data_IF_078032322201
#
_entry.id   IF_078032322201
#
_cell.length_a   1.000
_cell.length_b   1.000
_cell.length_c   1.000
_cell.angle_alpha   90.00
_cell.angle_beta   90.00
_cell.angle_gamma   90.00
#
_symmetry.space_group_name_H-M   'P 1'
#
loop_
_entity.id
_entity.type
_entity.pdbx_description
1 polymer ?
#
# COMPACT_ATOMS: atom_id res chain seq x y z
N UNK A 1 17.09 -12.79 6.18
CA UNK A 1 16.18 -12.43 7.73
C UNK A 1 16.71 -13.55 9.01
N UNK A 2 17.70 -13.79 8.71
CA UNK A 2 18.02 -14.70 9.64
C UNK A 2 18.40 -15.49 10.87
N UNK A 3 18.01 -13.97 11.72
CA UNK A 3 17.99 -14.33 13.26
C UNK A 3 17.13 -14.03 13.59
N UNK A 4 15.12 -14.13 12.66
CA UNK A 4 14.21 -13.26 13.16
C UNK A 4 13.46 -14.92 12.79
N UNK A 5 12.74 -15.43 14.09
CA UNK A 5 11.77 -16.07 14.41
C UNK A 5 10.17 -16.27 14.15
N UNK A 6 9.72 -14.71 13.90
CA UNK A 6 8.46 -14.21 13.49
C UNK A 6 8.42 -13.07 13.63
N UNK A 7 7.28 -12.72 12.26
CA UNK A 7 7.43 -10.67 12.18
C UNK A 7 5.51 -10.55 12.25
N UNK A 8 5.69 -9.41 13.19
CA UNK A 8 4.07 -8.86 13.41
C UNK A 8 4.13 -8.00 12.69
N UNK A 9 3.41 -7.82 12.04
CA UNK A 9 2.98 -6.45 11.15
C UNK A 9 1.73 -5.52 11.36
N UNK A 10 1.45 -4.29 11.46
CA UNK A 10 0.32 -3.83 11.32
C UNK A 10 -0.01 -2.88 10.18
N UNK A 11 -1.26 -2.58 10.25
CA UNK A 11 -1.91 -2.32 9.12
C UNK A 11 -3.32 -1.58 9.94
N UNK A 12 -3.61 -0.38 9.66
CA UNK A 12 -5.02 0.34 10.10
C UNK A 12 -6.19 -0.11 9.17
N UNK A 13 -7.03 -0.21 9.94
CA UNK A 13 -8.79 -0.65 9.37
C UNK A 13 -9.99 0.07 10.25
N UNK A 14 -10.83 -0.34 10.44
CA UNK A 14 -11.95 0.19 10.85
C UNK A 14 -12.16 -0.98 11.85
N UNK A 15 -11.50 -2.49 11.91
CA UNK A 15 -12.12 -3.08 13.18
C UNK A 15 -10.89 -3.93 13.30
N UNK A 16 -10.72 -4.28 14.59
CA UNK A 16 -9.71 -5.11 15.03
C UNK A 16 -9.58 -6.66 14.50
N UNK A 17 -8.73 -6.95 13.77
CA UNK A 17 -9.17 -8.23 13.12
C UNK A 17 -7.53 -8.95 12.77
N UNK A 18 -7.68 -10.17 12.51
CA UNK A 18 -6.40 -10.72 11.92
C UNK A 18 -6.73 -11.85 10.47
N UNK A 19 -5.67 -12.12 10.01
CA UNK A 19 -5.90 -12.95 8.90
C UNK A 19 -4.91 -14.22 9.00
N UNK A 20 -4.81 -15.25 8.21
CA UNK A 20 -4.09 -16.73 7.82
C UNK A 20 -4.20 -17.11 6.61
N UNK A 21 -3.48 -17.53 5.60
CA UNK A 21 -3.41 -17.85 4.82
C UNK A 21 -3.01 -16.97 3.68
N UNK A 22 -3.48 -17.49 2.12
CA UNK A 22 -4.03 -16.41 1.27
C UNK A 22 -4.66 -15.13 2.08
N UNK A 23 -4.20 -14.05 1.70
CA UNK A 23 -4.58 -12.79 1.97
C UNK A 23 -5.76 -12.38 0.96
N UNK A 24 -6.90 -11.71 0.64
CA UNK A 24 -7.21 -11.00 0.05
C UNK A 24 -6.37 -9.78 -0.86
N UNK A 25 -6.44 -9.48 -1.75
CA UNK A 25 -5.32 -8.55 -2.78
C UNK A 25 -4.27 -9.24 -3.86
N UNK A 26 -3.34 -8.43 -4.27
CA UNK A 26 -2.78 -8.55 -5.07
C UNK A 26 -1.33 -9.01 -5.14
N UNK A 27 -0.19 -9.48 -5.38
CA UNK A 27 1.10 -8.72 -5.34
C UNK A 27 1.40 -7.66 -6.53
N UNK A 28 2.37 -7.09 -7.30
CA UNK A 28 2.71 -6.23 -8.25
C UNK A 28 4.28 -5.91 -8.08
N UNK A 29 4.12 -5.73 -9.14
CA UNK A 29 5.72 -4.87 -10.33
C UNK A 29 5.20 -3.83 -10.33
N UNK A 30 6.13 -2.66 -9.63
CA UNK A 30 5.62 -1.31 -9.98
C UNK A 30 6.84 -1.36 -11.32
N UNK A 31 7.01 -0.28 -12.20
CA UNK A 31 7.68 -0.16 -12.90
C UNK A 31 7.72 1.26 -13.96
N UNK A 32 8.78 1.85 -13.99
CA UNK A 32 8.70 2.98 -15.13
C UNK A 32 9.69 2.84 -16.53
N UNK A 33 9.24 2.59 -17.14
CA UNK A 33 9.73 2.57 -19.08
C UNK A 33 9.90 4.13 -19.21
N UNK A 34 10.93 4.33 -19.07
CA UNK A 34 11.84 5.73 -20.25
C UNK A 34 12.15 5.55 -21.88
N UNK A 35 12.02 6.20 -22.63
CA UNK A 35 12.42 6.10 -23.71
C UNK A 35 13.20 7.23 -24.53
N UNK A 36 14.23 6.90 -24.87
CA UNK A 36 15.05 7.95 -25.39
C UNK A 36 14.95 7.76 -27.21
N UNK A 37 14.79 9.68 -27.44
CA UNK A 37 14.40 9.78 -29.11
C UNK A 37 15.13 10.59 -29.65
N UNK A 38 14.81 11.28 -30.32
CA UNK A 38 16.10 12.45 -30.56
C UNK A 38 15.15 13.58 -31.21
N UNK A 39 15.49 14.65 -30.24
CA UNK A 39 14.54 16.25 -30.50
C UNK A 39 14.73 16.77 -31.90
N UNK A 40 13.75 17.01 -32.39
CA UNK A 40 14.20 18.11 -33.77
C UNK A 40 12.48 19.30 -33.54
N UNK A 41 12.82 20.72 -34.20
CA UNK A 41 11.86 20.92 -34.73
C UNK A 41 10.27 20.77 -35.10
N UNK A 42 9.63 20.76 -34.51
CA UNK A 42 8.45 20.06 -34.31
C UNK A 42 7.62 20.51 -36.12
N UNK A 43 7.67 22.03 -36.44
CA UNK A 43 7.16 22.31 -37.33
C UNK A 43 8.34 22.03 -38.59
N UNK A 44 9.78 22.84 -38.08
CA UNK A 44 10.65 23.10 -39.44
C UNK A 44 11.17 21.89 -40.26
N UNK A 45 11.33 20.76 -38.99
CA UNK A 45 11.77 19.40 -39.43
C UNK A 45 11.89 18.12 -38.59
N UNK A 46 10.61 17.85 -38.72
CA UNK A 46 10.37 16.76 -37.89
C UNK A 46 10.60 15.40 -38.10
N UNK A 47 10.52 15.12 -39.83
CA UNK A 47 11.98 14.03 -40.30
C UNK A 47 13.03 13.59 -39.44
N UNK A 48 13.98 14.16 -39.16
CA UNK A 48 14.88 14.20 -38.40
C UNK A 48 14.87 13.92 -36.80
N UNK A 49 13.00 13.97 -36.36
CA UNK A 49 13.31 13.49 -34.93
C UNK A 49 12.49 11.96 -34.58
N UNK A 50 12.92 11.55 -33.60
CA UNK A 50 12.57 10.25 -33.02
C UNK A 50 11.38 10.38 -32.12
N UNK A 51 10.40 10.46 -31.51
CA UNK A 51 9.24 10.87 -30.63
C UNK A 51 9.13 9.64 -29.92
N UNK A 52 10.18 10.14 -28.47
CA UNK A 52 9.71 9.46 -27.24
C UNK A 52 8.20 9.15 -26.38
N UNK A 53 7.53 10.15 -26.81
CA UNK A 53 6.23 10.83 -26.64
C UNK A 53 5.30 9.59 -26.89
N UNK A 54 5.45 9.52 -28.67
CA UNK A 54 4.96 8.63 -29.43
C UNK A 54 4.99 7.48 -29.01
N UNK A 55 6.14 7.05 -28.16
CA UNK A 55 6.37 5.62 -28.17
C UNK A 55 5.76 5.15 -26.91
N UNK A 56 5.65 6.23 -25.40
CA UNK A 56 4.76 5.94 -24.31
C UNK A 56 3.39 6.15 -25.11
N UNK A 57 2.73 6.70 -25.82
CA UNK A 57 1.30 5.91 -26.67
C UNK A 57 1.00 5.14 -27.15
N UNK A 58 2.21 4.98 -27.82
CA UNK A 58 2.17 3.08 -28.74
C UNK A 58 2.02 2.27 -27.62
N UNK A 59 2.72 2.50 -26.85
CA UNK A 59 2.82 1.31 -25.51
C UNK A 59 1.32 1.46 -24.67
N UNK A 60 1.50 2.44 -24.25
CA UNK A 60 -0.30 2.39 -23.56
C UNK A 60 -1.26 2.11 -24.37
N UNK A 61 -1.55 2.09 -25.39
CA UNK A 61 -2.68 1.78 -26.62
C UNK A 61 -2.42 0.04 -26.86
N UNK A 62 -0.68 -0.38 -26.88
CA UNK A 62 -0.80 -2.18 -27.09
C UNK A 62 -1.38 -2.44 -25.86
N UNK A 63 -0.80 -1.88 -24.46
CA UNK A 63 -1.36 -2.26 -23.54
C UNK A 63 -2.47 -1.93 -22.79
N UNK A 64 -3.47 -1.41 -23.36
CA UNK A 64 -5.13 -1.07 -23.54
C UNK A 64 -6.16 -2.54 -24.37
N UNK A 65 -5.46 -2.15 -25.45
CA UNK A 65 -5.78 -3.55 -25.92
C UNK A 65 -5.21 -5.32 -25.24
N UNK A 66 -3.91 -5.38 -24.62
CA UNK A 66 -4.11 -6.44 -24.41
C UNK A 66 -4.90 -6.86 -23.03
N UNK A 67 -5.42 -6.00 -22.62
CA UNK A 67 -6.21 -6.05 -21.23
C UNK A 67 -7.61 -6.60 -21.84
N UNK A 68 -8.12 -6.90 -22.85
CA UNK A 68 -9.19 -7.50 -23.06
C UNK A 68 -8.36 -9.34 -23.04
N UNK A 69 -7.41 -9.63 -22.67
CA UNK A 69 -6.95 -10.99 -23.07
C UNK A 69 -6.33 -11.14 -21.11
N UNK A 70 -6.57 -10.50 -20.46
CA UNK A 70 -5.74 -10.89 -18.91
C UNK A 70 -7.18 -11.36 -18.23
N UNK A 71 -6.43 -11.82 -17.07
CA UNK A 71 -7.39 -12.82 -16.23
C UNK A 71 -8.15 -11.84 -15.25
N UNK A 72 -9.30 -12.03 -15.06
CA UNK A 72 -10.09 -10.91 -14.34
C UNK A 72 -9.75 -10.67 -13.05
N UNK A 73 -9.17 -11.23 -12.26
CA UNK A 73 -7.93 -10.89 -11.04
C UNK A 73 -7.09 -10.19 -11.07
N UNK A 74 -6.57 -9.85 -12.44
CA UNK A 74 -5.70 -8.69 -12.50
C UNK A 74 -5.94 -7.38 -12.61
N UNK A 75 -4.99 -6.49 -12.05
CA UNK A 75 -4.76 -5.07 -12.44
C UNK A 75 -4.08 -4.69 -12.68
N UNK A 76 -4.03 -3.41 -13.77
CA UNK A 76 -3.14 -3.00 -14.38
C UNK A 76 -3.32 -1.05 -14.17
N UNK A 77 -2.30 -0.30 -13.82
CA UNK A 77 -2.75 1.53 -14.11
C UNK A 77 -1.37 1.34 -14.65
N UNK A 78 -1.39 2.69 -15.49
CA UNK A 78 -0.04 3.59 -15.29
C UNK A 78 -0.82 5.06 -15.98
N UNK A 79 0.75 6.02 -15.45
CA UNK A 79 0.48 7.30 -15.44
C UNK A 79 1.58 7.80 -15.95
N UNK A 80 1.72 8.68 -17.03
CA UNK A 80 2.93 9.67 -17.94
C UNK A 80 3.63 9.70 -17.10
N UNK A 81 4.85 9.98 -16.80
CA UNK A 81 5.37 10.50 -15.80
C UNK A 81 6.06 11.99 -16.04
N UNK A 82 6.58 11.79 -17.66
CA UNK A 82 6.79 12.74 -18.02
C UNK A 82 6.66 12.51 -19.70
N UNK A 83 5.96 13.77 -20.38
CA UNK A 83 5.79 13.88 -21.77
C UNK A 83 5.99 14.40 -23.01
N UNK A 84 7.41 15.33 -22.12
CA UNK A 84 8.31 16.22 -23.24
C UNK A 84 7.76 17.95 -22.55
N UNK A 85 8.62 18.66 -22.96
CA UNK A 85 8.48 19.76 -21.96
C UNK A 85 7.42 21.14 -23.43
N UNK A 86 7.77 20.66 -24.69
CA UNK A 86 7.18 22.02 -25.36
C UNK A 86 6.81 21.60 -26.45
N UNK A 87 5.41 21.27 -26.78
CA UNK A 87 4.61 21.24 -28.04
C UNK A 87 4.99 21.53 -29.68
N UNK A 88 6.21 22.06 -29.36
CA UNK A 88 6.72 22.44 -31.08
C UNK A 88 7.92 22.31 -31.08
N UNK A 89 8.51 20.97 -30.14
CA UNK A 89 9.67 20.48 -30.21
C UNK A 89 9.22 18.36 -29.72
N UNK A 90 9.76 18.00 -30.83
CA UNK A 90 9.69 16.60 -30.70
C UNK A 90 10.10 16.11 -29.77
N UNK A 91 9.08 15.35 -28.80
CA UNK A 91 10.24 14.96 -27.28
C UNK A 91 11.21 13.55 -27.81
N UNK A 92 12.63 14.32 -27.16
CA UNK A 92 13.68 13.40 -27.28
C UNK A 92 13.78 12.63 -25.98
N UNK A 93 12.39 12.25 -25.10
CA UNK A 93 12.75 11.90 -23.88
C UNK A 93 11.15 11.53 -23.05
N UNK A 94 10.53 10.52 -22.98
CA UNK A 94 9.40 10.35 -22.10
C UNK A 94 9.23 9.13 -21.49
N UNK A 95 8.61 9.38 -19.97
CA UNK A 95 8.48 8.13 -19.70
C UNK A 95 7.04 7.84 -19.09
N UNK A 96 6.80 6.78 -18.59
CA UNK A 96 5.61 5.87 -18.33
C UNK A 96 5.92 4.95 -16.83
N UNK A 97 5.09 4.95 -15.89
CA UNK A 97 5.10 4.24 -14.40
C UNK A 97 3.88 3.59 -14.59
N UNK A 98 4.09 2.45 -14.35
CA UNK A 98 3.00 1.34 -14.82
C UNK A 98 3.32 0.69 -13.05
N UNK A 99 1.71 0.51 -12.60
CA UNK A 99 1.49 -0.73 -12.08
C UNK A 99 0.77 -2.00 -12.64
N UNK A 100 1.37 -3.07 -12.47
CA UNK A 100 0.96 -4.77 -13.13
C UNK A 100 0.84 -5.67 -11.32
N UNK A 101 -0.42 -5.90 -11.34
CA UNK A 101 -1.15 -6.70 -10.19
C UNK A 101 -2.03 -8.42 -10.82
N UNK A 102 -1.35 -8.82 -10.05
CA UNK A 102 -1.88 -10.31 -9.96
C UNK A 102 -2.00 -11.09 -8.59
N UNK A 103 -2.59 -12.24 -8.30
CA UNK A 103 -2.89 -13.07 -7.43
C UNK A 103 -1.90 -14.05 -7.23
N UNK A 104 -1.07 -14.22 -8.12
CA UNK A 104 0.21 -15.33 -7.98
C UNK A 104 1.18 -14.59 -8.76
N UNK A 105 2.55 -14.94 -7.93
CA UNK A 105 4.01 -14.16 -8.16
C UNK A 105 4.44 -14.93 -9.63
N UNK A 106 4.05 -16.17 -10.03
CA UNK A 106 4.19 -16.30 -11.29
C UNK A 106 3.09 -15.32 -12.38
N UNK A 107 2.03 -15.67 -12.65
CA UNK A 107 0.87 -14.47 -13.08
C UNK A 107 1.80 -12.82 -13.04
N UNK A 108 2.51 -12.70 -12.30
CA UNK A 108 2.41 -11.48 -12.47
C UNK A 108 4.08 -11.35 -13.02
N UNK A 109 4.73 -12.54 -13.28
CA UNK A 109 5.81 -12.23 -14.04
C UNK A 109 5.62 -12.49 -15.41
N UNK A 110 4.76 -13.19 -15.51
CA UNK A 110 4.25 -13.13 -17.09
C UNK A 110 3.59 -12.06 -17.72
N UNK A 111 2.87 -11.31 -16.79
CA UNK A 111 2.59 -9.94 -16.98
C UNK A 111 3.35 -9.14 -17.01
N UNK A 112 4.38 -9.36 -16.51
CA UNK A 112 5.29 -7.55 -16.47
C UNK A 112 6.07 -8.11 -17.66
N UNK A 113 6.53 -9.36 -17.77
CA UNK A 113 7.35 -9.81 -19.35
C UNK A 113 6.22 -9.30 -20.60
N UNK A 114 5.18 -9.83 -20.51
CA UNK A 114 4.34 -8.98 -21.64
C UNK A 114 4.58 -8.03 -21.89
N UNK A 115 4.45 -6.83 -21.00
CA UNK A 115 4.91 -5.58 -20.75
C UNK A 115 5.80 -4.87 -21.34
N UNK A 116 6.76 -5.90 -20.75
CA UNK A 116 8.39 -5.49 -21.78
C UNK A 116 8.21 -5.39 -23.23
N UNK A 117 7.63 -6.64 -23.73
CA UNK A 117 7.61 -7.27 -24.84
C UNK A 117 6.63 -5.78 -25.77
N UNK A 118 5.49 -5.02 -25.13
CA UNK A 118 4.78 -3.84 -25.36
C UNK A 118 5.88 -2.99 -25.41
N UNK A 119 6.41 -2.79 -24.56
CA UNK A 119 7.30 -1.59 -24.49
C UNK A 119 8.79 -1.80 -25.76
N UNK A 120 9.21 -2.84 -26.08
CA UNK A 120 10.10 -2.90 -26.85
C UNK A 120 9.56 -2.64 -28.25
N UNK A 121 8.18 -3.44 -28.78
CA UNK A 121 7.25 -3.17 -29.77
C UNK A 121 7.06 -1.34 -29.82
N UNK A 122 6.79 -0.90 -29.09
CA UNK A 122 6.51 0.59 -29.13
C UNK A 122 8.04 1.23 -29.68
N UNK A 123 9.03 1.08 -28.90
CA UNK A 123 10.02 1.43 -29.31
C UNK A 123 10.50 1.26 -30.78
N UNK A 124 10.52 0.03 -30.90
CA UNK A 124 10.77 -0.20 -32.33
C UNK A 124 9.91 0.78 -33.58
N UNK A 125 8.46 0.64 -33.22
CA UNK A 125 7.49 1.31 -34.22
C UNK A 125 7.95 2.93 -33.67
N UNK A 126 8.95 3.64 -33.37
CA UNK A 126 9.09 4.61 -32.99
C UNK A 126 10.88 4.80 -33.61
N UNK A 127 11.74 3.98 -33.93
CA UNK A 127 12.90 3.94 -34.14
C UNK A 127 13.52 4.53 -33.08
N UNK A 128 12.97 4.58 -31.62
CA UNK A 128 13.46 4.99 -30.52
C UNK A 128 14.40 4.35 -29.56
N UNK A 129 14.83 3.84 -28.44
CA UNK A 129 15.75 2.99 -27.20
C UNK A 129 14.50 3.09 -25.91
N UNK A 130 14.40 2.15 -25.57
CA UNK A 130 13.48 2.00 -24.36
C UNK A 130 14.34 1.46 -23.17
N UNK A 131 14.21 1.52 -21.97
CA UNK A 131 15.00 1.12 -20.85
C UNK A 131 13.99 1.20 -19.80
N UNK A 132 14.53 0.29 -18.17
CA UNK A 132 13.34 0.27 -17.53
C UNK A 132 14.21 0.22 -15.75
N UNK A 133 13.24 0.77 -14.68
CA UNK A 133 13.78 0.91 -13.54
C UNK A 133 12.22 0.40 -13.43
N UNK A 134 12.89 -0.75 -11.95
CA UNK A 134 12.16 -1.44 -10.85
C UNK A 134 11.84 -0.20 -9.54
N UNK A 135 10.79 0.05 -9.48
CA UNK A 135 9.94 1.37 -8.69
C UNK A 135 10.27 0.64 -7.16
N UNK A 136 9.27 -0.23 -7.32
CA UNK A 136 8.59 -0.92 -6.17
C UNK A 136 7.76 -2.30 -6.21
N UNK A 137 8.10 -3.23 -5.72
CA UNK A 137 7.40 -4.61 -5.63
C UNK A 137 6.94 -5.24 -4.41
N UNK A 138 5.93 -5.80 -4.45
CA UNK A 138 5.15 -6.65 -3.33
C UNK A 138 4.89 -8.29 -4.07
N UNK A 139 5.14 -9.28 -3.54
CA UNK A 139 4.79 -10.69 -3.61
C UNK A 139 3.17 -10.72 -3.46
N UNK A 140 2.76 -11.54 -3.26
CA UNK A 140 1.05 -11.91 -3.30
C UNK A 140 1.30 -12.06 -1.70
N UNK A 141 0.14 -11.63 -0.52
CA UNK A 141 0.77 -12.53 1.21
C UNK A 141 -0.03 -13.39 0.92
N UNK A 142 0.52 -14.28 2.26
CA UNK A 142 0.39 -15.87 2.82
C UNK A 142 0.64 -15.57 4.07
N UNK A 143 0.15 -15.42 5.55
CA UNK A 143 0.01 -15.41 6.68
C UNK A 143 0.02 -16.41 7.45
N UNK A 144 0.89 -16.43 8.54
CA UNK A 144 1.27 -17.91 9.37
C UNK A 144 0.19 -17.95 10.23
N UNK A 145 -0.78 -19.37 10.03
CA UNK A 145 -1.96 -19.73 10.54
C UNK A 145 -1.85 -20.07 12.32
N UNK A 146 -0.68 -20.61 13.06
CA UNK A 146 -0.56 -20.52 14.37
C UNK A 146 -0.49 -18.91 14.91
N UNK A 147 0.75 -18.25 14.42
CA UNK A 147 0.46 -17.20 14.97
C UNK A 147 -0.82 -15.97 14.93
N UNK A 148 -1.67 -16.12 13.96
CA UNK A 148 -2.71 -15.37 13.91
C UNK A 148 -3.90 -16.21 14.39
N UNK A 149 -4.21 -17.40 15.01
CA UNK A 149 -4.92 -18.25 16.06
C UNK A 149 -4.42 -17.23 17.44
N UNK A 150 -3.09 -17.39 17.91
CA UNK A 150 -2.33 -16.74 19.01
C UNK A 150 -2.89 -15.31 19.22
N UNK A 151 -3.08 -14.39 18.24
CA UNK A 151 -3.24 -13.33 17.87
C UNK A 151 -4.49 -12.83 17.85
N UNK A 152 -5.30 -13.96 17.47
CA UNK A 152 -7.24 -13.44 17.54
C UNK A 152 -7.59 -13.98 19.28
N UNK A 153 -6.87 -14.53 19.69
CA UNK A 153 -7.35 -15.06 21.40
C UNK A 153 -7.19 -14.20 21.73
N UNK A 154 -5.67 -13.25 21.46
CA UNK A 154 -5.36 -12.03 21.97
C UNK A 154 -6.04 -10.35 22.02
N UNK A 155 -7.02 -10.73 20.52
CA UNK A 155 -7.88 -9.88 19.88
C UNK A 155 -9.17 -10.11 21.00
N UNK A 156 -9.51 -11.36 21.19
CA UNK A 156 -10.67 -11.67 21.84
C UNK A 156 -10.92 -11.21 23.01
N UNK A 157 -9.95 -11.47 23.81
CA UNK A 157 -9.12 -10.74 25.50
C UNK A 157 -9.30 -9.29 25.76
N UNK A 158 -8.75 -8.43 24.38
CA UNK A 158 -8.29 -7.21 24.41
C UNK A 158 -9.94 -6.71 23.61
N UNK A 159 -10.55 -6.84 23.01
CA UNK A 159 -11.50 -6.07 22.60
C UNK A 159 -11.47 -4.92 21.64
N UNK A 160 -12.91 -4.58 20.70
CA UNK A 160 -12.67 -2.65 20.64
C UNK A 160 -12.59 -1.75 21.51
N UNK A 161 -11.58 -0.67 21.49
CA UNK A 161 -11.50 0.24 22.70
C UNK A 161 -12.87 0.79 22.58
N UNK A 162 -13.32 1.71 23.74
CA UNK A 162 -14.69 1.90 24.31
C UNK A 162 -14.99 3.32 23.51
N UNK A 163 -16.40 3.35 22.56
CA UNK A 163 -15.99 4.58 21.22
C UNK A 163 -16.83 6.00 22.19
N UNK A 164 -16.68 6.92 22.40
CA UNK A 164 -17.48 7.70 22.91
C UNK A 164 -18.94 8.38 22.00
N UNK A 165 -19.71 8.66 22.61
CA UNK A 165 -21.06 9.58 21.76
C UNK A 165 -20.28 10.78 20.29
N UNK A 166 -18.87 11.11 20.93
CA UNK A 166 -18.39 11.84 19.63
C UNK A 166 -17.52 11.14 18.68
N UNK A 167 -17.37 10.00 19.19
CA UNK A 167 -16.77 9.44 18.08
C UNK A 167 -17.32 8.87 17.19
N UNK A 168 -19.00 8.20 17.74
CA UNK A 168 -19.75 7.35 16.96
C UNK A 168 -20.50 8.60 16.30
N UNK A 169 -20.32 10.03 16.65
CA UNK A 169 -21.01 11.06 16.05
C UNK A 169 -20.16 11.74 15.00
N UNK A 170 -18.77 11.73 14.89
CA UNK A 170 -18.15 11.96 14.27
C UNK A 170 -18.33 11.01 13.08
N UNK A 171 -18.07 9.72 13.40
CA UNK A 171 -17.87 8.78 12.52
C UNK A 171 -19.33 9.03 11.01
N UNK A 172 -20.20 8.75 12.24
CA UNK A 172 -21.86 9.14 11.34
C UNK A 172 -21.79 9.81 10.53
N UNK A 173 -21.49 11.45 10.92
CA UNK A 173 -21.39 12.38 10.42
C UNK A 173 -20.45 12.53 8.82
N UNK A 174 -19.17 11.99 9.27
CA UNK A 174 -18.20 11.55 7.81
C UNK A 174 -18.89 10.69 7.53
N UNK A 175 -19.30 9.80 7.51
CA UNK A 175 -20.20 8.79 6.64
C UNK A 175 -21.00 9.18 5.89
N UNK A 176 -21.61 10.12 6.45
CA UNK A 176 -23.27 10.62 5.57
C UNK A 176 -22.68 11.91 4.80
N UNK A 177 -21.85 12.63 5.19
CA UNK A 177 -20.35 13.51 4.29
C UNK A 177 -20.06 12.56 2.77
N UNK A 178 -20.03 11.16 2.77
CA UNK A 178 -19.21 10.41 2.29
C UNK A 178 -20.43 9.80 1.25
N UNK A 179 -21.78 10.00 1.63
CA UNK A 179 -23.15 9.70 0.72
C UNK A 179 -23.40 8.62 1.21
N UNK A 180 -23.27 7.76 2.33
CA UNK A 180 -23.98 6.65 3.03
C UNK A 180 -25.54 6.60 3.59
N UNK A 181 -26.36 6.03 2.56
CA UNK A 181 -27.54 6.29 3.09
C UNK A 181 -28.13 5.77 4.72
N UNK A 182 -26.99 5.11 4.77
CA UNK A 182 -27.23 4.32 6.67
C UNK A 182 -25.85 4.32 7.26
N UNK A 183 -25.87 5.53 7.97
CA UNK A 183 -24.65 5.85 8.46
C UNK A 183 -24.34 4.62 9.82
N UNK A 184 -23.74 3.76 10.08
CA UNK A 184 -23.31 3.13 10.92
C UNK A 184 -22.44 3.27 11.97
N UNK A 185 -21.62 4.08 12.14
CA UNK A 185 -20.47 4.90 12.95
C UNK A 185 -19.42 3.91 13.13
N UNK A 186 -18.89 3.75 14.00
CA UNK A 186 -17.63 2.95 14.49
C UNK A 186 -18.31 1.74 14.64
N UNK A 187 -17.62 0.39 14.37
CA UNK A 187 -18.02 -0.75 15.35
C UNK A 187 -17.44 -1.26 16.58
N UNK A 188 -19.26 -1.75 16.74
CA UNK A 188 -18.57 -2.13 18.23
C UNK A 188 -18.78 -3.92 18.84
N UNK A 189 -18.37 -4.55 17.19
CA UNK A 189 -18.34 -5.75 17.53
C UNK A 189 -17.27 -5.92 16.81
N UNK A 190 -16.53 -7.25 17.30
CA UNK A 190 -15.42 -7.77 16.55
C UNK A 190 -15.44 -8.32 15.63
N UNK A 191 -14.92 -8.43 13.99
CA UNK A 191 -15.47 -9.17 12.70
C UNK A 191 -14.97 -10.83 12.86
N UNK A 192 -14.03 -11.18 14.10
CA UNK A 192 -13.23 -12.33 13.88
C UNK A 192 -12.40 -12.49 12.97
N UNK A 193 -11.83 -13.51 13.28
CA UNK A 193 -10.08 -14.16 12.07
C UNK A 193 -10.88 -14.12 11.04
N UNK A 194 -10.41 -13.60 10.14
CA UNK A 194 -9.95 -13.90 8.40
C UNK A 194 -9.42 -15.08 7.78
N UNK A 195 -9.84 -16.10 7.29
CA UNK A 195 -9.53 -17.19 6.75
C UNK A 195 -9.56 -17.29 5.72
N UNK A 196 -8.65 -18.15 5.25
CA UNK A 196 -8.62 -18.34 2.98
C UNK A 196 -10.29 -18.37 2.48
N UNK A 197 -10.53 -17.21 1.57
CA UNK A 197 -11.55 -17.84 0.59
C UNK A 197 -11.10 -18.94 -0.26
N UNK A 198 -12.53 -19.33 -0.80
CA UNK A 198 -12.36 -20.83 -1.53
C UNK A 198 -12.12 -20.40 -3.00
N UNK A 199 -12.22 -18.93 -3.25
CA UNK A 199 -11.93 -18.53 -4.34
C UNK A 199 -11.29 -16.94 -4.17
N UNK A 200 -9.56 -16.53 -5.12
CA UNK A 200 -9.05 -15.41 -4.44
C UNK A 200 -9.93 -14.14 -5.37
N UNK A 201 -9.57 -13.28 -4.33
CA UNK A 201 -10.54 -11.85 -4.80
C UNK A 201 -9.41 -10.90 -4.79
N UNK A 202 -8.91 -10.06 -6.03
CA UNK A 202 -8.18 -8.97 -6.28
C UNK A 202 -8.51 -7.52 -5.30
N UNK A 203 -7.42 -7.12 -4.97
CA UNK A 203 -7.60 -5.77 -4.33
C UNK A 203 -6.03 -5.33 -3.68
N UNK A 204 -5.85 -4.38 -3.03
CA UNK A 204 -4.57 -3.81 -2.63
C UNK A 204 -3.47 -4.95 -2.59
N UNK A 205 -2.42 -4.55 -2.25
CA UNK A 205 -0.84 -4.70 -2.75
C UNK A 205 0.34 -4.24 -1.16
N UNK A 206 0.44 -5.11 -0.54
CA UNK A 206 1.52 -4.70 0.13
C UNK A 206 2.86 -5.60 0.37
N UNK A 207 4.06 -4.83 0.86
CA UNK A 207 5.26 -5.51 0.37
C UNK A 207 5.65 -6.42 1.55
N UNK A 208 4.54 -6.45 2.93
CA UNK A 208 4.74 -7.57 3.69
C UNK A 208 4.52 -8.61 2.91
N UNK A 209 4.06 -9.05 2.05
CA UNK A 209 4.28 -10.13 0.71
C UNK A 209 5.23 -10.57 0.59
N UNK A 210 6.41 -9.74 0.30
CA UNK A 210 7.56 -10.31 0.49
C UNK A 210 8.44 -10.75 1.53
N UNK A 211 8.17 -10.36 2.88
CA UNK A 211 8.83 -10.29 4.17
C UNK A 211 8.19 -11.87 4.36
N UNK A 212 6.40 -12.10 4.25
CA UNK A 212 5.86 -13.33 4.41
C UNK A 212 6.26 -14.72 3.74
N UNK A 213 6.72 -14.22 2.70
CA UNK A 213 7.51 -15.80 2.09
C UNK A 213 8.79 -15.43 2.59
N UNK A 214 9.40 -15.14 3.55
CA UNK A 214 10.94 -15.43 4.01
C UNK A 214 10.57 -15.49 5.52
N UNK A 215 9.64 -15.60 6.21
CA UNK A 215 9.66 -15.65 7.72
C UNK A 215 8.57 -15.59 7.93
N UNK A 216 7.66 -16.28 9.07
CA UNK A 216 7.17 -16.44 9.79
C UNK A 216 6.04 -15.22 10.27
N UNK A 217 4.85 -14.68 9.17
CA UNK A 217 4.13 -13.48 9.50
C UNK A 217 2.92 -13.34 9.49
N UNK A 218 2.50 -12.62 10.00
CA UNK A 218 0.88 -11.65 10.48
C UNK A 218 0.79 -10.61 10.35
N UNK A 219 -0.30 -10.22 9.85
CA UNK A 219 -0.79 -8.75 10.11
C UNK A 219 -2.29 -8.88 10.97
N UNK A 220 -1.75 -7.24 11.85
CA UNK A 220 -2.74 -7.28 12.74
C UNK A 220 -3.33 -5.93 11.71
N UNK A 221 -4.93 -5.70 11.64
CA UNK A 221 -5.59 -5.18 11.13
C UNK A 221 -6.51 -4.28 12.67
N UNK A 222 -6.06 -3.20 12.74
CA UNK A 222 -6.50 -2.23 14.14
C UNK A 222 -7.35 -1.06 13.81
N UNK A 223 -8.18 -0.62 14.76
CA UNK A 223 -9.60 -0.20 14.53
C UNK A 223 -9.01 1.12 14.59
N UNK A 224 -8.21 1.81 14.11
CA UNK A 224 -7.67 3.44 13.77
C UNK A 224 -8.45 4.69 12.67
N UNK A 225 -9.74 4.05 11.69
CA UNK A 225 -10.22 4.70 11.45
C UNK A 225 -11.94 4.03 11.25
N UNK A 226 -12.29 5.00 10.72
CA UNK A 226 -14.04 4.87 10.32
C UNK A 226 -14.09 4.37 8.86
N UNK A 227 -15.25 3.20 8.74
CA UNK A 227 -15.45 2.11 7.90
C UNK A 227 -16.24 2.85 6.76
N UNK A 228 -16.17 2.58 5.50
CA UNK A 228 -17.52 2.94 4.41
C UNK A 228 -16.68 4.35 3.86
N UNK A 229 -15.38 4.54 3.72
CA UNK A 229 -14.57 5.81 3.75
C UNK A 229 -14.11 5.05 2.25
N UNK A 230 -13.87 5.73 1.36
CA UNK A 230 -12.87 5.62 0.26
C UNK A 230 -11.29 5.34 0.50
N UNK A 231 -10.42 4.79 -0.14
CA UNK A 231 -9.54 3.98 0.31
C UNK A 231 -9.06 5.16 -0.75
N UNK A 232 -7.09 5.46 0.32
CA UNK A 232 -6.52 6.48 -0.89
C UNK A 232 -7.26 7.97 -0.90
N UNK A 233 -8.19 8.50 -0.28
CA UNK A 233 -9.05 9.54 -0.32
C UNK A 233 -8.69 10.37 0.47
N UNK A 234 -8.93 11.44 0.73
CA UNK A 234 -8.87 12.30 1.72
C UNK A 234 -9.81 12.23 3.49
N UNK A 235 -10.72 11.71 3.33
CA UNK A 235 -11.54 11.24 3.60
C UNK A 235 -11.12 9.78 5.19
N UNK A 236 -10.28 9.42 4.62
CA UNK A 236 -9.29 8.58 5.39
C UNK A 236 -8.95 8.60 5.98
N UNK A 237 -8.13 10.06 5.82
CA UNK A 237 -7.22 10.77 6.62
C UNK A 237 -7.74 11.19 8.17
N UNK A 238 -9.33 11.53 8.38
CA UNK A 238 -10.07 12.49 8.84
C UNK A 238 -9.38 11.55 10.46
N UNK A 239 -9.87 10.53 10.79
CA UNK A 239 -9.84 10.10 11.65
C UNK A 239 -8.14 9.92 12.32
N UNK A 240 -7.26 10.27 11.84
CA UNK A 240 -5.92 10.12 12.05
C UNK A 240 -5.68 11.11 13.08
N UNK A 241 -6.34 12.32 13.15
CA UNK A 241 -5.88 13.56 13.98
C UNK A 241 -7.10 14.13 14.82
N UNK A 242 -7.78 12.90 15.36
CA UNK A 242 -9.18 11.79 16.56
C UNK A 242 -8.82 11.09 17.07
N UNK A 243 -9.77 11.18 18.35
CA UNK A 243 -8.97 10.49 19.51
C UNK A 243 -9.27 8.78 19.10
N UNK A 244 -10.29 8.60 18.22
CA UNK A 244 -10.65 7.51 17.24
C UNK A 244 -9.26 6.75 16.74
N UNK A 245 -8.56 7.83 16.39
CA UNK A 245 -7.05 6.52 15.65
C UNK A 245 -6.16 6.69 17.05
N UNK A 246 -6.07 7.34 18.10
CA UNK A 246 -5.62 6.94 19.67
C UNK A 246 -5.98 6.07 19.91
N UNK A 247 -7.71 6.52 20.25
CA UNK A 247 -7.93 4.71 20.80
C UNK A 247 -7.73 3.59 20.08
N UNK A 248 -7.53 3.35 18.85
CA UNK A 248 -7.79 2.37 17.77
C UNK A 248 -5.76 1.78 17.60
N UNK A 249 -4.91 2.96 17.52
CA UNK A 249 -3.72 2.12 17.88
C UNK A 249 -3.05 1.96 19.34
N UNK A 250 -3.61 2.06 20.31
CA UNK A 250 -3.69 2.08 21.68
C UNK A 250 -4.23 0.31 21.88
N UNK A 251 -5.02 0.24 21.64
CA UNK A 251 -6.31 -1.16 21.38
C UNK A 251 -5.20 -2.22 20.81
N UNK A 252 -4.51 -1.80 19.39
CA UNK A 252 -4.00 -2.57 18.34
C UNK A 252 -2.45 -3.05 18.93
N UNK A 253 -1.80 -1.75 19.93
CA UNK A 253 -0.91 -1.65 20.63
C UNK A 253 -0.76 -3.13 21.79
N UNK A 254 -1.87 -3.29 22.68
CA UNK A 254 -1.40 -4.15 23.42
C UNK A 254 -2.00 -5.61 22.95
N UNK A 255 -2.87 -5.32 21.55
CA UNK A 255 -2.84 -6.72 21.23
C UNK A 255 -1.52 -7.36 20.04
N UNK A 256 -0.64 -6.63 20.02
CA UNK A 256 0.52 -6.49 19.23
C UNK A 256 1.18 -7.18 20.62
N UNK A 257 1.62 -6.40 21.81
CA UNK A 257 2.17 -6.26 23.01
C UNK A 257 1.92 -7.72 23.20
N UNK A 258 0.60 -8.51 23.50
CA UNK A 258 0.37 -9.67 24.02
C UNK A 258 0.64 -11.02 23.39
N UNK A 259 0.83 -10.71 21.89
CA UNK A 259 1.34 -11.54 20.69
C UNK A 259 2.73 -11.81 21.03
N UNK A 260 3.44 -11.19 21.16
CA UNK A 260 4.91 -10.65 21.38
C UNK A 260 5.19 -11.63 22.08
N UNK A 261 4.55 -11.18 23.48
CA UNK A 261 4.84 -12.33 24.60
C UNK A 261 4.42 -13.95 25.08
N UNK A 262 3.13 -13.62 23.68
CA UNK A 262 2.53 -15.75 23.52
C UNK A 262 4.27 -15.84 22.26
N UNK A 263 4.38 -15.24 21.52
CA UNK A 263 5.81 -15.54 20.49
C UNK A 263 7.15 -15.70 21.77
N UNK A 264 7.26 -15.23 22.62
CA UNK A 264 8.71 -15.19 23.36
C UNK A 264 8.41 -16.26 24.54
N UNK A 265 6.95 -16.34 25.34
CA UNK A 265 6.95 -17.53 26.60
C UNK A 265 6.72 -19.20 25.80
N UNK A 266 5.86 -18.65 25.15
CA UNK A 266 5.78 -20.42 24.16
C UNK A 266 6.45 -21.02 23.27
N UNK A 267 7.16 -21.97 23.63
CA UNK A 267 8.05 -22.24 22.77
C UNK A 267 7.42 -23.15 21.47
N UNK A 268 6.16 -23.68 21.85
CA UNK A 268 5.59 -24.55 20.56
C UNK A 268 5.05 -23.84 19.72
N UNK A 269 4.66 -22.51 20.19
CA UNK A 269 3.78 -21.47 19.19
C UNK A 269 4.97 -21.39 18.03
N UNK A 270 6.21 -20.81 18.15
CA UNK A 270 7.24 -20.32 17.58
C UNK A 270 7.55 -22.02 16.83
N UNK A 271 7.02 -23.55 17.42
CA UNK A 271 7.43 -24.86 16.66
C UNK A 271 6.53 -24.60 15.35
N UNK A 272 5.54 -24.94 15.66
CA UNK A 272 4.12 -24.74 15.36
C UNK A 272 4.12 -23.86 13.72
N UNK A 273 4.37 -22.69 14.45
CA UNK A 273 4.26 -21.39 13.24
C UNK A 273 5.58 -22.38 11.96
N UNK A 274 6.85 -22.41 12.18
CA UNK A 274 7.86 -22.85 11.49
C UNK A 274 7.10 -23.91 11.01
N UNK A 275 6.72 -24.64 11.16
CA UNK A 275 6.34 -26.38 10.78
C UNK A 275 5.18 -26.00 9.62
N UNK A 276 4.21 -24.57 9.86
CA UNK A 276 3.26 -24.23 9.35
C UNK A 276 4.15 -23.85 8.06
N UNK A 277 4.69 -22.74 8.11
CA UNK A 277 5.51 -22.10 7.08
C UNK A 277 6.69 -22.99 6.05
N UNK A 278 7.14 -23.90 6.55
CA UNK A 278 7.74 -24.56 5.64
C UNK A 278 7.08 -25.76 5.01
N UNK A 279 5.43 -26.32 5.69
CA UNK A 279 5.27 -27.78 5.73
C UNK A 279 3.95 -27.23 4.91
N UNK A 280 4.04 -26.25 4.80
CA UNK A 280 2.18 -25.97 4.44
C UNK A 280 2.29 -24.27 3.33
N UNK A 281 3.21 -23.47 3.97
CA UNK A 281 3.00 -21.97 3.05
C UNK A 281 4.32 -22.01 1.89
N UNK A 282 5.62 -22.53 2.36
CA UNK A 282 6.73 -22.45 1.53
C UNK A 282 7.46 -23.80 0.68
N UNK A 283 6.21 -25.10 1.28
CA UNK A 283 6.40 -26.52 0.67
C UNK A 283 5.79 -26.79 -1.18
N UNK A 284 5.62 -25.89 -2.15
CA UNK A 284 5.28 -26.07 -3.19
C UNK A 284 5.64 -24.38 -3.99
N UNK A 285 5.96 -23.46 -3.19
CA UNK A 285 6.55 -21.90 -4.15
C UNK A 285 7.81 -21.64 -3.09
N UNK A 286 8.66 -21.14 -4.38
CA UNK A 286 9.90 -20.63 -3.18
C UNK A 286 9.84 -19.56 -3.91
N UNK A 287 9.78 -18.84 -2.71
CA UNK A 287 10.35 -17.13 -2.88
C UNK A 287 11.36 -16.70 -3.87
N UNK A 288 11.29 -16.07 -4.83
CA UNK A 288 12.17 -15.26 -5.66
C UNK A 288 11.89 -13.68 -5.64
N UNK A 289 12.83 -12.73 -5.29
CA UNK A 289 12.68 -11.55 -5.38
C UNK A 289 11.86 -11.04 -7.01
N UNK A 290 10.86 -10.06 -6.99
CA UNK A 290 10.67 -9.73 -8.30
C UNK A 290 11.92 -8.07 -8.31
N UNK A 291 12.69 -7.73 -7.33
CA UNK A 291 13.81 -6.79 -7.65
C UNK A 291 15.02 -7.62 -8.42
N UNK A 292 16.01 -6.91 -8.96
CA UNK A 292 16.54 -7.39 -8.82
C UNK A 292 18.12 -7.39 -8.36
N UNK A 293 19.52 -7.48 -8.36
CA UNK A 293 20.80 -6.85 -7.83
C UNK A 293 20.72 -5.67 -7.89
N UNK A 294 20.78 -5.37 -9.27
CA UNK A 294 20.78 -3.79 -9.75
C UNK A 294 19.82 -3.00 -9.76
N UNK A 295 18.76 -3.23 -9.32
CA UNK A 295 17.60 -2.60 -9.27
C UNK A 295 17.59 -1.72 -7.96
N UNK A 296 18.04 -0.60 -8.10
CA UNK A 296 18.29 0.65 -7.17
C UNK A 296 17.24 1.24 -6.65
N UNK A 297 16.79 1.42 -5.28
CA UNK A 297 15.61 1.86 -4.25
C UNK A 297 15.17 3.41 -5.37
N UNK A 298 13.92 3.60 -5.46
CA UNK A 298 13.62 4.80 -5.72
C UNK A 298 13.37 5.90 -4.38
N UNK A 299 14.33 6.32 -3.98
CA UNK A 299 14.40 7.10 -2.89
C UNK A 299 14.54 8.95 -3.03
N UNK A 300 14.61 8.96 -4.24
CA UNK A 300 14.59 10.57 -4.97
C UNK A 300 13.08 10.98 -5.45
N UNK A 301 11.93 9.83 -5.24
CA UNK A 301 10.82 10.52 -5.36
C UNK A 301 10.48 10.99 -4.79
N UNK A 302 10.55 10.85 -3.56
CA UNK A 302 9.41 11.81 -2.44
C UNK A 302 10.75 12.78 -1.57
N UNK A 303 11.91 12.91 -2.45
CA UNK A 303 12.72 13.91 -2.03
C UNK A 303 12.59 15.53 -1.86
N UNK A 304 11.89 15.51 -2.78
CA UNK A 304 11.23 17.33 -2.59
C UNK A 304 10.14 17.18 -1.39
N UNK A 305 9.51 16.52 -1.36
CA UNK A 305 8.08 16.49 -0.25
C UNK A 305 8.40 16.47 0.95
N UNK A 306 9.68 15.10 0.94
CA UNK A 306 10.29 15.34 1.96
C UNK A 306 11.10 16.94 2.66
N UNK A 307 11.92 17.58 1.28
CA UNK A 307 12.47 18.56 2.20
C UNK A 307 11.21 19.75 2.29
N UNK A 308 10.24 19.67 2.04
CA UNK A 308 9.63 20.31 2.05
C UNK A 308 8.71 20.41 3.65
N UNK A 309 8.69 19.72 4.09
CA UNK A 309 7.72 18.73 5.16
C UNK A 309 8.42 18.95 6.01
N UNK A 310 9.91 18.53 6.37
CA UNK A 310 10.85 17.88 7.25
C UNK A 310 10.62 18.90 8.29
N UNK A 311 11.18 19.66 8.66
CA UNK A 311 11.59 21.28 9.56
C UNK A 311 10.16 21.75 9.77
N UNK A 312 8.88 21.57 9.00
CA UNK A 312 7.47 21.85 9.44
C UNK A 312 7.02 20.71 10.54
N UNK A 313 7.31 19.74 10.35
CA UNK A 313 6.71 18.76 11.08
C UNK A 313 7.65 18.38 12.66
N UNK A 314 8.98 18.85 12.56
CA UNK A 314 9.52 19.32 13.59
C UNK A 314 8.65 19.72 14.74
N UNK A 315 8.36 20.84 14.46
CA UNK A 315 7.08 21.68 15.50
C UNK A 315 6.11 20.71 16.22
N UNK A 316 5.50 19.52 15.51
CA UNK A 316 4.38 18.97 15.48
C UNK A 316 5.07 17.51 15.83
N UNK A 317 6.29 17.23 16.43
CA UNK A 317 6.74 15.50 16.89
C UNK A 317 6.05 15.99 18.61
N UNK A 318 5.91 14.92 18.57
CA UNK A 318 5.10 14.23 20.11
C UNK A 318 5.68 14.64 21.22
N UNK A 319 6.17 15.28 22.36
CA UNK A 319 6.79 15.83 23.71
C UNK A 319 6.05 14.99 24.88
N UNK A 320 6.56 13.31 24.59
CA UNK A 320 5.73 12.73 25.71
C UNK A 320 6.24 13.28 27.55
N UNK A 321 7.25 14.14 27.18
CA UNK A 321 7.69 14.68 28.76
C UNK A 321 6.85 15.74 29.27
N UNK A 322 5.83 16.37 28.80
CA UNK A 322 5.04 17.49 28.75
C UNK A 322 3.23 17.19 28.60
N UNK A 323 2.95 15.93 27.55
CA UNK A 323 2.05 15.52 27.42
C UNK A 323 1.16 14.09 27.60
N UNK A 324 0.86 13.92 28.22
CA UNK A 324 0.19 12.28 28.08
C UNK A 324 -0.21 11.91 26.95
N UNK A 325 -1.12 12.52 26.07
CA UNK A 325 -0.86 12.04 24.44
C UNK A 325 -0.87 12.94 23.96
N UNK A 326 -0.65 12.31 22.57
CA UNK A 326 -0.38 14.29 21.39
C UNK A 326 -1.51 14.19 20.74
N UNK A 327 -2.42 14.64 21.50
CA UNK A 327 -3.53 14.74 21.09
C UNK A 327 -3.81 16.08 22.06
N UNK A 328 -3.56 15.71 23.27
CA UNK A 328 -3.44 16.81 23.94
C UNK A 328 -2.28 17.80 24.10
N UNK A 329 -1.64 17.46 23.02
CA UNK A 329 -0.54 18.85 22.74
C UNK A 329 -0.83 19.53 21.79
N UNK A 330 -1.51 18.86 21.06
CA UNK A 330 -1.93 19.57 19.63
C UNK A 330 -3.66 20.44 20.18
N UNK A 331 -4.18 20.32 21.24
CA UNK A 331 -5.28 20.46 22.09
C UNK A 331 -6.44 20.12 21.19
N UNK A 332 -6.94 19.14 20.35
CA UNK A 332 -7.53 17.96 19.73
C UNK A 332 -8.53 17.46 20.32
N UNK A 333 -9.48 17.91 20.96
CA UNK A 333 -10.44 16.95 21.25
C UNK A 333 -11.70 16.40 20.15
N UNK A 334 -12.52 17.25 19.02
CA UNK A 334 -12.60 16.78 17.87
C UNK A 334 -12.80 17.81 16.89
N UNK A 335 -12.58 17.37 15.79
CA UNK A 335 -12.96 18.48 14.74
C UNK A 335 -14.19 19.84 14.54
N UNK A 336 -13.95 21.07 14.99
CA UNK A 336 -15.34 21.36 15.13
C UNK A 336 -15.73 22.01 13.65
N UNK A 337 -17.15 21.68 13.81
CA UNK A 337 -17.61 22.66 12.28
C UNK A 337 -17.60 23.83 12.13
N UNK A 338 -17.28 24.75 13.26
CA UNK A 338 -16.25 26.19 12.72
C UNK A 338 -14.94 25.99 13.52
N UNK A 339 -14.23 26.38 12.14
CA UNK A 339 -13.21 26.64 12.31
C UNK A 339 -13.01 27.93 13.62
N UNK A 340 -11.95 27.08 14.56
CA UNK A 340 -11.63 27.78 15.93
C UNK A 340 -10.12 28.32 14.58
N UNK A 341 -9.80 29.34 14.46
CA UNK A 341 -9.11 30.33 13.71
C UNK A 341 -7.48 29.19 14.30
N UNK A 342 -6.92 28.28 13.60
CA UNK A 342 -5.79 28.09 13.82
C UNK A 342 -4.76 28.88 13.58
N UNK A 343 -4.27 29.85 14.74
CA UNK A 343 -3.31 30.54 14.04
C UNK A 343 -2.21 29.59 14.09
N UNK A 344 -2.10 30.15 12.60
CA UNK A 344 -1.08 29.91 11.36
C UNK A 344 -0.79 31.32 10.88
N UNK A 345 -0.25 32.03 11.69
CA UNK A 345 0.48 33.13 11.24
C UNK A 345 0.65 33.18 9.68
N UNK A 346 0.26 33.79 8.82
CA UNK A 346 0.26 33.43 7.60
C UNK A 346 1.96 33.95 6.63
N UNK A 347 2.73 32.83 6.49
CA UNK A 347 4.10 33.14 6.17
C UNK A 347 4.08 33.67 4.55
#
# INVERSE_FOLDING_TARGET
FDDVDAVIFTHVDNNMTVSWGDSRGTGLVSVEYLFDGVAAHGAGDPWKGRSALDAVELMNVGWNFRREHLHPLQRSHYVISSGGDQPNVVPSYASVWYFIREITAEGIRENFDTLQRVAEGAAMMTDTTVSRRIIGAAWPRHFNRPIALAMDENIKKIGLPTWSEDDQRFAKALQTLMGADRPIGLATNLSGIGEPLPSPVSGGSDDIGDISWNVPTVTLRYPANVGRLQGHHWSSAMAMATPIAHKGAVAGAKVVATTMLDLIQNKSLIGDALSYFDDVQTADVKYVPFIGPDDAPAIEKNAEIMALFKDRLEELYYEPSRFDTYLDQLGIEYPQFEPTVIQRNPL
#
